data_IF_954133084198
#
_entry.id   IF_954133084198
#
_cell.length_a   1.000
_cell.length_b   1.000
_cell.length_c   1.000
_cell.angle_alpha   90.00
_cell.angle_beta   90.00
_cell.angle_gamma   90.00
#
_symmetry.space_group_name_H-M   'P 1'
#
loop_
_entity.id
_entity.type
_entity.pdbx_description
1 polymer ?
#
# COMPACT_ATOMS: atom_id res chain seq x y z
N UNK A 1 -17.78 40.44 -0.58
CA UNK A 1 -16.23 39.48 -0.71
C UNK A 1 -16.02 38.96 0.39
N UNK A 2 -16.12 37.53 0.40
CA UNK A 2 -16.27 36.69 1.39
C UNK A 2 -14.46 36.00 1.10
N UNK A 3 -13.69 36.57 2.13
CA UNK A 3 -12.56 36.24 2.18
C UNK A 3 -12.32 34.44 2.30
N UNK A 4 -11.69 33.76 1.28
CA UNK A 4 -10.88 32.52 1.07
C UNK A 4 -10.41 32.15 2.02
N UNK A 5 -10.38 31.27 3.01
CA UNK A 5 -9.63 30.74 4.62
C UNK A 5 -8.44 29.72 3.39
N UNK A 6 -7.13 30.25 3.57
CA UNK A 6 -6.20 29.29 3.10
C UNK A 6 -6.44 27.88 3.88
N UNK A 7 -6.27 27.02 2.86
CA UNK A 7 -6.35 25.50 3.32
C UNK A 7 -4.93 25.40 3.98
N UNK A 8 -5.06 25.47 5.45
CA UNK A 8 -3.33 24.92 6.06
C UNK A 8 -3.55 23.35 5.39
N UNK A 9 -2.19 22.74 4.69
CA UNK A 9 -1.71 21.36 4.77
C UNK A 9 -1.68 20.92 6.15
N UNK A 10 -2.60 20.00 6.76
CA UNK A 10 -1.58 19.44 7.83
C UNK A 10 -0.36 19.60 8.21
N UNK A 11 -0.02 19.79 9.22
CA UNK A 11 1.53 19.42 9.58
C UNK A 11 1.24 18.00 9.56
N UNK A 12 2.61 17.53 8.80
CA UNK A 12 3.23 16.22 9.40
C UNK A 12 3.60 15.53 10.23
N UNK A 13 2.94 15.10 10.53
CA UNK A 13 2.62 14.40 12.20
C UNK A 13 4.00 14.34 12.50
N UNK A 14 4.38 14.31 13.83
CA UNK A 14 5.44 14.06 14.72
C UNK A 14 5.89 12.39 14.87
N UNK A 15 6.74 12.23 14.50
CA UNK A 15 7.20 10.62 14.54
C UNK A 15 8.40 10.49 15.04
N UNK A 16 8.55 9.02 15.78
CA UNK A 16 9.99 8.63 16.42
C UNK A 16 11.09 8.44 15.23
N UNK A 17 12.19 9.21 15.38
CA UNK A 17 13.59 8.72 15.05
C UNK A 17 13.07 7.49 13.95
N UNK A 18 13.73 6.71 14.91
CA UNK A 18 13.05 5.45 14.23
C UNK A 18 12.01 4.78 13.16
N UNK A 19 10.99 5.65 13.23
CA UNK A 19 9.56 5.38 12.58
C UNK A 19 10.24 5.98 11.71
N UNK A 20 10.84 7.53 11.07
CA UNK A 20 10.70 8.30 10.28
C UNK A 20 12.08 7.02 9.57
N UNK A 21 12.94 6.58 9.70
CA UNK A 21 13.86 5.60 9.04
C UNK A 21 12.92 4.67 8.34
N UNK A 22 12.13 3.77 9.02
CA UNK A 22 10.93 2.92 8.04
C UNK A 22 10.14 3.94 6.94
N UNK A 23 9.81 4.96 7.61
CA UNK A 23 9.01 6.05 6.37
C UNK A 23 9.86 5.93 5.37
N UNK A 24 11.40 6.46 5.65
CA UNK A 24 12.02 6.86 4.21
C UNK A 24 12.07 5.41 3.60
N UNK A 25 12.32 4.19 3.75
CA UNK A 25 12.69 2.73 3.33
C UNK A 25 11.19 2.44 2.53
N UNK A 26 10.11 2.72 3.46
CA UNK A 26 8.81 2.39 2.48
C UNK A 26 9.09 3.50 1.26
N UNK A 27 9.20 4.85 1.41
CA UNK A 27 8.91 5.94 0.40
C UNK A 27 10.45 5.68 -0.59
N UNK A 28 11.61 5.06 -0.15
CA UNK A 28 12.40 4.61 -1.54
C UNK A 28 12.32 3.51 -2.19
N UNK A 29 11.79 2.90 -1.67
CA UNK A 29 11.96 1.03 -1.57
C UNK A 29 10.44 0.89 -2.61
N UNK A 30 9.55 1.56 -1.88
CA UNK A 30 8.53 1.04 -2.02
C UNK A 30 7.50 1.37 -3.65
N UNK A 31 8.01 2.18 -4.26
CA UNK A 31 7.86 3.15 -5.72
C UNK A 31 7.67 1.78 -6.47
N UNK A 32 6.94 1.33 -7.02
CA UNK A 32 6.67 0.30 -7.85
C UNK A 32 7.12 -0.98 -7.20
N UNK A 33 7.30 -1.16 -6.08
CA UNK A 33 7.08 -2.47 -5.43
C UNK A 33 6.80 -2.74 -4.16
N UNK A 34 6.23 -3.64 -3.77
CA UNK A 34 4.96 -3.86 -2.20
C UNK A 34 5.88 -4.54 -1.31
N UNK A 35 6.40 -3.93 -0.53
CA UNK A 35 6.96 -4.25 0.56
C UNK A 35 6.40 -5.09 1.65
N UNK A 36 7.02 -6.29 2.00
CA UNK A 36 6.46 -7.27 3.34
C UNK A 36 7.31 -6.21 4.47
N UNK A 37 6.78 -6.62 5.60
CA UNK A 37 7.50 -6.56 7.03
C UNK A 37 8.71 -6.76 7.01
N UNK A 38 9.44 -7.99 6.54
CA UNK A 38 10.22 -8.47 6.09
C UNK A 38 11.41 -7.73 5.14
N UNK A 39 10.67 -7.80 4.27
CA UNK A 39 11.76 -6.73 3.34
C UNK A 39 12.06 -5.39 3.87
N UNK A 40 10.95 -5.19 4.47
CA UNK A 40 11.80 -3.11 5.01
C UNK A 40 13.01 -4.00 5.89
N UNK A 41 12.90 -4.66 7.43
CA UNK A 41 13.63 -5.40 7.83
C UNK A 41 14.68 -6.11 7.24
N UNK A 42 15.00 -6.69 6.16
CA UNK A 42 16.08 -6.90 5.27
C UNK A 42 17.13 -5.54 4.82
N UNK A 43 16.37 -4.73 4.87
CA UNK A 43 16.71 -3.32 4.45
C UNK A 43 17.46 -2.76 5.23
N UNK A 44 16.76 -2.78 6.73
CA UNK A 44 17.61 -2.09 8.07
C UNK A 44 18.82 -2.90 8.24
N UNK A 45 18.79 -4.40 8.54
CA UNK A 45 19.69 -4.91 8.64
C UNK A 45 21.04 -4.53 7.62
N UNK A 46 20.67 -4.42 6.10
CA UNK A 46 21.94 -4.54 5.10
C UNK A 46 22.22 -3.23 5.63
N UNK A 47 21.44 -2.03 6.22
CA UNK A 47 22.32 -0.43 6.54
C UNK A 47 22.60 -0.47 8.22
N UNK A 48 22.56 -1.18 8.88
CA UNK A 48 23.09 -1.59 10.08
C UNK A 48 22.78 -0.58 10.90
N UNK A 49 21.01 -0.06 10.66
CA UNK A 49 20.67 0.71 11.62
C UNK A 49 19.99 0.34 13.45
N UNK A 50 20.24 -0.92 13.26
CA UNK A 50 20.27 -1.03 14.77
C UNK A 50 18.35 -1.40 15.07
N UNK A 51 17.66 -1.50 14.71
CA UNK A 51 16.31 -1.33 14.85
C UNK A 51 15.93 -2.69 14.81
N UNK A 52 14.96 -3.01 15.65
CA UNK A 52 14.77 -5.29 16.04
C UNK A 52 13.33 -4.85 14.77
N UNK A 53 13.13 -6.10 14.67
CA UNK A 53 11.93 -6.68 13.78
C UNK A 53 10.91 -6.26 14.56
N UNK A 54 9.94 -6.19 15.59
CA UNK A 54 9.21 -5.61 16.19
C UNK A 54 9.25 -4.01 16.51
N UNK A 55 10.56 -3.62 16.46
CA UNK A 55 10.16 -1.44 16.15
C UNK A 55 9.75 -1.44 14.61
N UNK A 56 10.17 -2.54 13.36
CA UNK A 56 10.00 -1.81 12.11
C UNK A 56 7.90 -1.88 12.36
N UNK A 57 7.18 -3.43 12.84
CA UNK A 57 6.69 -3.66 12.52
C UNK A 57 5.31 -2.96 13.29
N UNK A 58 5.91 -2.20 14.69
CA UNK A 58 5.10 -1.33 15.12
C UNK A 58 5.30 0.33 14.38
N UNK A 59 6.29 0.12 13.89
CA UNK A 59 6.78 1.70 12.69
C UNK A 59 5.80 1.45 11.55
N UNK A 60 5.71 0.64 11.17
CA UNK A 60 4.65 -0.06 10.53
C UNK A 60 3.36 0.27 10.37
N UNK A 61 2.85 -0.14 11.28
CA UNK A 61 1.26 -0.27 11.71
C UNK A 61 1.00 1.39 12.33
N UNK A 62 1.92 2.06 12.79
CA UNK A 62 1.95 3.75 13.37
C UNK A 62 1.62 4.24 12.32
N UNK A 63 2.47 4.33 10.92
CA UNK A 63 2.92 5.13 9.62
C UNK A 63 1.23 5.08 8.84
N UNK A 64 0.98 3.66 8.90
CA UNK A 64 -0.38 3.13 7.91
C UNK A 64 -1.80 4.22 8.90
N UNK A 65 -1.62 3.74 10.25
CA UNK A 65 -2.56 4.37 11.24
C UNK A 65 -2.63 5.94 10.65
N UNK A 66 -1.48 7.07 10.57
CA UNK A 66 -1.36 7.95 10.10
C UNK A 66 -1.38 8.60 8.79
N UNK A 67 -1.97 7.38 7.91
CA UNK A 67 -2.26 7.78 6.64
C UNK A 67 -0.92 8.46 5.82
N UNK A 68 0.38 8.02 6.12
CA UNK A 68 1.43 8.53 5.34
C UNK A 68 1.76 6.88 4.85
N UNK A 69 1.72 6.14 4.61
CA UNK A 69 1.87 4.35 3.93
C UNK A 69 0.65 3.90 3.84
N UNK A 70 -0.08 3.14 2.50
CA UNK A 70 -0.99 2.35 2.88
C UNK A 70 -0.40 0.80 3.27
N UNK A 71 -1.46 0.18 3.93
CA UNK A 71 -1.29 -1.49 3.81
C UNK A 71 -2.26 -2.18 2.67
N UNK A 72 -1.65 -2.98 2.40
CA UNK A 72 -2.20 -3.86 1.30
C UNK A 72 -2.28 -5.48 1.86
N UNK A 73 -3.83 -5.63 1.78
CA UNK A 73 -3.99 -7.44 2.00
C UNK A 73 -4.22 -8.01 0.82
N UNK A 74 -3.58 -9.08 0.41
CA UNK A 74 -4.11 -9.70 -1.38
C UNK A 74 -4.42 -11.07 -0.72
N UNK A 75 -5.07 -11.26 -1.46
CA UNK A 75 -6.00 -12.80 -1.12
C UNK A 75 -4.42 -13.51 -1.54
N UNK A 76 -4.55 -15.00 -1.03
CA UNK A 76 -3.32 -15.60 -0.80
C UNK A 76 -2.46 -15.26 -0.51
N UNK A 77 -1.63 -14.21 -0.37
CA UNK A 77 -0.77 -13.91 0.72
C UNK A 77 -0.81 -13.78 1.99
N UNK A 78 0.42 -14.44 2.59
CA UNK A 78 0.62 -14.63 3.90
C UNK A 78 0.95 -13.55 4.57
N UNK A 79 1.40 -12.31 4.25
CA UNK A 79 1.71 -11.64 4.89
C UNK A 79 1.00 -9.98 4.25
N UNK A 80 0.81 -8.69 4.81
CA UNK A 80 0.59 -7.92 4.62
C UNK A 80 1.75 -6.81 3.46
N UNK A 81 1.53 -6.21 2.53
CA UNK A 81 2.59 -5.13 1.87
C UNK A 81 1.88 -3.83 2.72
N UNK A 82 3.12 -3.20 2.02
CA UNK A 82 3.23 -1.65 2.46
C UNK A 82 3.55 -0.85 1.26
N UNK A 83 3.27 0.20 1.17
CA UNK A 83 3.47 1.08 -0.18
C UNK A 83 3.30 2.49 0.77
N UNK A 84 3.99 3.62 -0.56
CA UNK A 84 4.00 4.94 -0.31
C UNK A 84 2.14 5.27 -0.07
N UNK A 85 1.62 5.87 1.12
CA UNK A 85 0.16 6.47 0.60
C UNK A 85 0.04 7.75 -0.63
N UNK A 86 -1.00 7.29 -1.48
CA UNK A 86 -0.68 7.85 -2.60
C UNK A 86 -1.81 7.76 -3.91
N UNK A 87 -2.38 7.69 -4.97
CA UNK A 87 -3.51 7.63 -5.73
C UNK A 87 -3.99 6.17 -5.87
N UNK A 88 -5.41 6.12 -5.15
CA UNK A 88 -5.80 4.77 -5.45
C UNK A 88 -5.93 4.27 -6.72
N UNK A 89 -5.38 2.78 -6.86
CA UNK A 89 -4.80 1.68 -7.97
C UNK A 89 -5.16 0.36 -7.42
N UNK A 90 -5.66 -0.68 -8.48
CA UNK A 90 -5.88 -1.88 -8.45
C UNK A 90 -4.58 -2.74 -8.19
N UNK A 91 -4.57 -3.67 -7.29
CA UNK A 91 -3.71 -5.05 -7.23
C UNK A 91 -3.59 -5.80 -8.11
N UNK A 92 -2.26 -6.52 -9.06
CA UNK A 92 -2.84 -7.51 -9.12
C UNK A 92 -1.57 -8.61 -8.87
N UNK A 93 -2.26 -9.81 -8.52
CA UNK A 93 -1.41 -10.85 -7.23
C UNK A 93 -0.87 -11.82 -8.96
N UNK A 94 0.48 -12.61 -8.86
CA UNK A 94 -0.03 -13.89 -9.75
C UNK A 94 0.35 -14.22 -8.62
N UNK A 95 -0.86 -15.84 -9.07
CA UNK A 95 -0.77 -17.23 -7.94
C UNK A 95 0.54 -18.14 -8.36
N UNK A 96 1.36 -17.92 -9.31
CA UNK A 96 2.43 -18.85 -9.37
C UNK A 96 3.69 -18.70 -8.90
N UNK A 97 3.85 -16.98 -9.39
CA UNK A 97 4.81 -16.42 -8.61
C UNK A 97 4.89 -15.69 -7.61
N UNK A 98 3.89 -15.02 -7.15
CA UNK A 98 3.98 -14.74 -6.24
C UNK A 98 3.65 -12.79 -6.54
N UNK A 99 4.29 -12.62 -7.63
CA UNK A 99 4.26 -11.08 -8.12
C UNK A 99 3.57 -9.97 -7.78
N UNK A 100 3.39 -9.10 -7.40
CA UNK A 100 3.00 -8.20 -7.39
C UNK A 100 2.96 -7.29 -8.23
N UNK A 101 1.85 -6.89 -9.03
CA UNK A 101 1.75 -5.44 -10.15
C UNK A 101 0.63 -4.77 -9.08
N UNK A 102 0.94 -2.98 -9.85
CA UNK A 102 0.12 -1.96 -9.59
C UNK A 102 -0.79 -2.11 -11.00
N UNK A 103 -1.75 -2.02 -10.87
CA UNK A 103 -2.57 -1.92 -11.96
C UNK A 103 -3.24 -0.24 -12.31
N UNK A 104 -3.12 0.82 -12.79
CA UNK A 104 -3.68 1.74 -13.09
C UNK A 104 -5.48 1.82 -13.53
N UNK A 105 -5.95 1.79 -12.32
CA UNK A 105 -7.77 1.36 -12.48
C UNK A 105 -7.98 1.64 -11.37
N UNK A 106 -8.83 2.24 -11.63
CA UNK A 106 -9.90 3.08 -10.12
C UNK A 106 -11.63 2.78 -10.80
N UNK A 107 -12.57 2.00 -9.98
CA UNK A 107 -13.65 2.31 -10.20
C UNK A 107 -14.40 3.57 -10.53
N UNK A 108 -15.07 3.85 -11.21
CA UNK A 108 -15.67 5.52 -11.47
C UNK A 108 -16.61 5.37 -10.28
N UNK A 109 -16.57 6.59 -9.93
CA UNK A 109 -17.62 6.81 -9.20
C UNK A 109 -19.36 6.83 -9.21
N UNK A 110 -19.20 6.53 -11.02
CA UNK A 110 -20.60 6.45 -11.35
C UNK A 110 -21.31 4.47 -10.78
N UNK A 111 -20.20 3.99 -11.18
CA UNK A 111 -20.42 2.39 -10.67
C UNK A 111 -20.33 2.23 -9.18
N UNK A 112 -19.78 3.23 -7.96
CA UNK A 112 -19.47 2.77 -6.81
C UNK A 112 -20.90 3.13 -6.75
N UNK A 113 -21.43 4.41 -6.70
CA UNK A 113 -22.94 5.02 -6.77
C UNK A 113 -24.02 4.31 -7.13
N UNK A 114 -23.46 3.45 -8.13
CA UNK A 114 -24.61 2.27 -8.52
C UNK A 114 -24.87 1.21 -7.98
N UNK A 115 -23.83 1.04 -7.18
CA UNK A 115 -23.38 -0.59 -6.15
C UNK A 115 -24.51 -0.04 -4.86
N UNK A 116 -24.05 1.16 -4.65
CA UNK A 116 -24.37 1.81 -2.87
C UNK A 116 -26.15 1.93 -3.20
N UNK A 117 -26.58 2.44 -4.15
CA UNK A 117 -28.48 2.58 -4.57
C UNK A 117 -28.82 1.39 -4.31
N UNK A 118 -28.01 0.63 -5.05
CA UNK A 118 -28.74 -1.24 -5.51
C UNK A 118 -29.03 -1.76 -4.55
N UNK A 119 -27.59 -1.60 -3.50
CA UNK A 119 -27.78 -2.56 -2.11
C UNK A 119 -28.23 -1.68 -0.66
N UNK A 120 -28.46 -0.58 -1.23
CA UNK A 120 -28.65 0.09 0.47
C UNK A 120 -27.66 0.72 1.43
N UNK A 121 -26.04 0.63 0.58
CA UNK A 121 -25.45 0.70 1.24
C UNK A 121 -24.62 2.12 1.20
N UNK A 122 -23.64 2.54 1.99
CA UNK A 122 -22.94 3.11 2.28
C UNK A 122 -21.56 2.79 1.69
N UNK A 123 -20.60 3.42 0.95
CA UNK A 123 -19.49 3.09 0.31
C UNK A 123 -18.25 3.58 0.51
N UNK A 124 -17.63 4.09 1.51
CA UNK A 124 -16.92 4.77 2.29
C UNK A 124 -15.26 4.75 1.24
N UNK A 125 -15.24 3.67 0.94
CA UNK A 125 -13.31 3.17 0.04
C UNK A 125 -14.04 1.83 -1.10
N UNK A 126 -12.91 2.12 -1.58
CA UNK A 126 -12.61 0.45 -2.46
C UNK A 126 -11.61 0.28 -2.85
N UNK A 127 -11.08 -1.21 -2.28
CA UNK A 127 -10.15 -1.52 -2.41
C UNK A 127 -10.54 -2.82 -3.96
N UNK A 128 -10.17 -3.03 -5.25
CA UNK A 128 -9.19 -3.79 -5.94
C UNK A 128 -7.98 -4.47 -5.81
N UNK A 129 -8.51 -6.10 -5.63
CA UNK A 129 -7.31 -6.49 -5.66
C UNK A 129 -7.92 -7.68 -7.22
N UNK A 130 -7.38 -7.94 -7.99
CA UNK A 130 -6.90 -9.26 -9.47
C UNK A 130 -6.05 -9.92 -8.86
N UNK A 131 -6.00 -11.60 -8.92
CA UNK A 131 -5.10 -12.60 -8.74
C UNK A 131 -5.71 -13.41 -10.42
N UNK A 132 -4.79 -14.22 -10.91
CA UNK A 132 -4.26 -14.88 -11.49
C UNK A 132 -2.92 -15.39 -11.98
N UNK A 133 -2.84 -15.19 -13.64
CA UNK A 133 -1.04 -15.22 -13.63
C UNK A 133 -0.64 -14.16 -14.55
N UNK A 134 0.59 -14.21 -13.97
CA UNK A 134 1.15 -13.09 -15.16
C UNK A 134 1.60 -13.37 -16.62
N UNK A 135 2.06 -12.69 -17.47
CA UNK A 135 2.59 -13.21 -18.42
C UNK A 135 3.52 -14.36 -18.33
N UNK A 136 4.68 -13.62 -18.19
CA UNK A 136 5.91 -14.67 -17.74
C UNK A 136 5.91 -16.28 -17.42
N UNK A 137 4.17 -16.45 -16.04
CA UNK A 137 4.15 -17.43 -15.28
C UNK A 137 2.89 -18.24 -17.00
N UNK A 138 2.43 -17.73 -17.81
CA UNK A 138 1.16 -18.29 -19.20
C UNK A 138 2.25 -18.69 -20.05
N UNK A 139 3.21 -17.95 -20.62
CA UNK A 139 4.56 -18.12 -21.46
C UNK A 139 5.16 -19.81 -21.06
N UNK A 140 5.30 -19.61 -19.66
CA UNK A 140 6.29 -20.89 -19.01
C UNK A 140 5.06 -22.08 -19.60
N UNK A 141 3.97 -21.74 -19.20
CA UNK A 141 3.27 -23.12 -19.38
C UNK A 141 2.91 -24.10 -20.69
N UNK A 142 2.80 -22.85 -21.92
CA UNK A 142 2.76 -23.24 -22.87
C UNK A 142 3.85 -23.52 -24.09
N UNK A 143 4.75 -23.64 -23.03
CA UNK A 143 6.45 -24.08 -23.74
C UNK A 143 6.78 -25.19 -22.83
#
# INVERSE_FOLDING_TARGET
>A
MRATRPTLKPATPRIAKNYRVVYDIVRHHGHGRHLATSDVFEVVKRRRLGIGFTTVYRALTRLRDLGLISEILLPGAESAYYEPAGQAHAHFRCESCGDVKDIAYVPSKRIVSQLARRHGIEIDDVLLSLHGRCADCREREHA
#
